data_IF_862455595883
#
_entry.id   IF_862455595883
#
_cell.length_a   1.000
_cell.length_b   1.000
_cell.length_c   1.000
_cell.angle_alpha   90.00
_cell.angle_beta   90.00
_cell.angle_gamma   90.00
#
_symmetry.space_group_name_H-M   'P 1'
#
loop_
_entity.id
_entity.type
_entity.pdbx_description
1 polymer ?
#
# COMPACT_ATOMS: atom_id res chain seq x y z
N UNK A 1 -37.11 -25.38 15.56
CA UNK A 1 -36.24 -25.66 14.09
C UNK A 1 -36.23 -23.76 13.75
N UNK A 2 -34.78 -23.17 14.00
CA UNK A 2 -35.05 -21.44 13.61
C UNK A 2 -34.61 -21.75 11.87
N UNK A 3 -35.63 -21.82 10.76
CA UNK A 3 -35.26 -21.66 9.56
C UNK A 3 -34.82 -20.58 8.88
N UNK A 4 -35.47 -19.51 10.10
CA UNK A 4 -34.78 -17.88 9.78
C UNK A 4 -33.68 -17.69 9.49
N UNK A 5 -32.84 -18.12 10.38
CA UNK A 5 -31.66 -17.65 10.64
C UNK A 5 -30.40 -17.68 9.34
N UNK A 6 -30.30 -19.16 9.56
CA UNK A 6 -29.11 -19.76 8.34
C UNK A 6 -29.79 -18.92 7.00
N UNK A 7 -30.96 -18.65 6.45
CA UNK A 7 -31.55 -18.45 5.21
C UNK A 7 -30.77 -16.98 5.20
N UNK A 8 -31.36 -16.40 6.11
CA UNK A 8 -30.79 -14.85 6.37
C UNK A 8 -29.35 -14.86 6.38
N UNK A 9 -28.26 -15.34 6.84
CA UNK A 9 -26.84 -15.36 7.10
C UNK A 9 -26.39 -16.00 5.74
N UNK A 10 -26.88 -16.76 4.77
CA UNK A 10 -26.66 -17.16 3.13
C UNK A 10 -27.57 -15.86 2.35
N UNK A 11 -28.39 -15.47 2.13
CA UNK A 11 -28.66 -14.60 1.55
C UNK A 11 -27.79 -13.40 1.43
N UNK A 12 -27.19 -12.67 3.16
CA UNK A 12 -26.70 -11.81 3.26
C UNK A 12 -25.09 -12.30 2.99
N UNK A 13 -24.32 -13.72 2.93
CA UNK A 13 -23.46 -14.07 2.52
C UNK A 13 -23.63 -13.58 0.92
N UNK A 14 -24.37 -13.97 -0.07
CA UNK A 14 -24.65 -14.00 -1.37
C UNK A 14 -24.69 -12.59 -1.71
N UNK A 15 -25.51 -11.74 -0.83
CA UNK A 15 -25.73 -10.14 -1.65
C UNK A 15 -24.36 -9.55 -1.28
N UNK A 16 -23.19 -9.85 -0.12
CA UNK A 16 -22.32 -9.33 0.20
C UNK A 16 -21.35 -9.75 -1.08
N UNK A 17 -21.39 -10.85 -1.10
CA UNK A 17 -20.50 -11.81 -2.64
C UNK A 17 -20.80 -10.52 -4.09
N UNK A 18 -22.13 -10.62 -3.72
CA UNK A 18 -21.99 -9.81 -5.20
C UNK A 18 -21.57 -8.56 -5.46
N UNK A 19 -21.91 -7.74 -4.06
CA UNK A 19 -21.36 -6.41 -3.91
C UNK A 19 -19.57 -6.32 -4.01
N UNK A 20 -19.04 -7.41 -3.61
CA UNK A 20 -17.62 -7.61 -3.31
C UNK A 20 -16.87 -8.00 -4.75
N UNK A 21 -17.64 -8.84 -5.50
CA UNK A 21 -17.39 -8.68 -7.10
C UNK A 21 -17.65 -7.60 -8.07
N UNK A 22 -18.28 -6.57 -7.70
CA UNK A 22 -18.76 -5.38 -8.10
C UNK A 22 -18.20 -4.29 -8.13
N UNK A 23 -16.95 -4.73 -7.14
CA UNK A 23 -16.00 -3.82 -6.45
C UNK A 23 -16.46 -2.47 -5.15
N UNK A 24 -17.49 -3.17 -5.13
CA UNK A 24 -18.52 -2.20 -4.03
C UNK A 24 -18.31 -2.36 -2.71
N UNK A 25 -17.29 -2.48 -2.65
CA UNK A 25 -16.33 -2.81 -0.82
C UNK A 25 -17.04 -2.19 0.65
N UNK A 26 -17.59 -0.96 0.14
CA UNK A 26 -18.45 -0.15 1.14
C UNK A 26 -19.69 -1.39 1.90
N UNK A 27 -20.63 -1.44 0.77
CA UNK A 27 -21.53 -2.39 0.46
C UNK A 27 -21.67 -3.68 1.41
N UNK A 28 -20.27 -4.44 0.50
CA UNK A 28 -20.31 -5.80 1.04
C UNK A 28 -19.78 -5.75 2.33
N UNK A 29 -19.14 -4.98 3.00
CA UNK A 29 -17.86 -5.08 4.00
C UNK A 29 -19.22 -4.78 5.19
N UNK A 30 -20.41 -3.81 5.26
CA UNK A 30 -21.17 -3.47 6.17
C UNK A 30 -22.06 -4.73 6.18
N UNK A 31 -22.19 -5.75 5.58
CA UNK A 31 -22.81 -6.89 5.46
C UNK A 31 -22.25 -7.68 6.24
N UNK A 32 -21.12 -8.17 5.60
CA UNK A 32 -20.33 -9.25 5.79
C UNK A 32 -19.59 -9.10 7.42
N UNK A 33 -19.55 -8.03 7.86
CA UNK A 33 -19.71 -7.81 9.28
C UNK A 33 -20.34 -8.11 9.99
N UNK A 34 -21.37 -7.71 9.62
CA UNK A 34 -22.67 -8.31 10.44
C UNK A 34 -22.54 -9.93 10.52
N UNK A 35 -22.72 -10.27 8.90
CA UNK A 35 -23.11 -11.70 8.83
C UNK A 35 -21.81 -12.50 10.09
N UNK A 36 -20.51 -11.74 10.07
CA UNK A 36 -19.43 -12.39 10.63
C UNK A 36 -19.96 -12.13 12.24
N UNK A 37 -20.26 -11.86 12.82
CA UNK A 37 -20.76 -10.92 14.19
C UNK A 37 -21.73 -12.50 14.38
N UNK A 38 -22.93 -12.06 13.72
CA UNK A 38 -23.77 -13.56 13.77
C UNK A 38 -23.30 -15.14 13.45
N UNK A 39 -22.93 -15.31 12.45
CA UNK A 39 -22.13 -16.66 12.33
C UNK A 39 -21.90 -16.95 13.68
N UNK A 40 -20.60 -16.15 13.99
CA UNK A 40 -19.88 -16.68 15.64
C UNK A 40 -20.93 -16.90 16.90
N UNK A 41 -21.93 -16.16 16.44
CA UNK A 41 -23.12 -16.17 17.80
C UNK A 41 -23.55 -17.62 17.41
N UNK A 42 -24.01 -17.96 16.48
CA UNK A 42 -24.89 -19.22 16.13
C UNK A 42 -24.49 -20.17 15.57
N UNK A 43 -22.90 -20.30 15.30
CA UNK A 43 -22.14 -21.11 14.91
C UNK A 43 -22.06 -22.27 16.55
N UNK A 44 -21.74 -22.04 16.94
CA UNK A 44 -21.55 -22.84 18.52
C UNK A 44 -23.19 -24.17 18.76
N UNK A 45 -24.52 -23.17 18.59
CA UNK A 45 -25.55 -23.61 18.54
C UNK A 45 -26.26 -24.51 17.47
N UNK A 46 -25.19 -24.73 16.89
CA UNK A 46 -25.58 -25.90 15.61
C UNK A 46 -26.27 -24.98 14.40
N UNK A 47 -26.91 -23.64 14.65
CA UNK A 47 -27.83 -23.21 13.89
C UNK A 47 -27.14 -22.50 11.83
N UNK A 48 -25.73 -22.63 12.13
CA UNK A 48 -25.33 -22.67 10.56
C UNK A 48 -24.33 -23.46 10.00
N UNK A 49 -24.53 -23.69 8.94
CA UNK A 49 -23.74 -25.08 8.39
C UNK A 49 -22.35 -24.78 7.83
N UNK A 50 -21.25 -25.46 8.43
CA UNK A 50 -20.04 -25.35 8.61
C UNK A 50 -19.50 -24.69 7.09
N UNK A 51 -19.83 -24.73 6.02
CA UNK A 51 -19.91 -24.34 4.97
C UNK A 51 -19.87 -22.89 4.50
N UNK A 52 -21.17 -22.48 5.03
CA UNK A 52 -21.13 -21.06 5.06
C UNK A 52 -20.80 -20.75 6.26
N UNK A 53 -20.62 -20.75 7.26
CA UNK A 53 -19.64 -20.18 8.41
C UNK A 53 -18.59 -20.04 7.74
N UNK A 54 -17.88 -21.20 7.26
CA UNK A 54 -15.89 -20.68 6.68
C UNK A 54 -16.24 -19.91 5.82
N UNK A 55 -17.03 -19.67 4.54
CA UNK A 55 -17.19 -18.62 3.49
C UNK A 55 -17.39 -17.24 3.96
N UNK A 56 -18.39 -17.07 5.13
CA UNK A 56 -18.25 -15.95 5.77
C UNK A 56 -16.96 -15.44 6.17
N UNK A 57 -16.36 -16.25 6.86
CA UNK A 57 -15.16 -16.00 7.34
C UNK A 57 -14.14 -15.44 6.57
N UNK A 58 -13.64 -16.43 5.70
CA UNK A 58 -12.65 -16.26 4.25
C UNK A 58 -13.06 -14.67 3.91
N UNK A 59 -14.52 -14.39 3.32
CA UNK A 59 -14.95 -13.07 2.81
C UNK A 59 -14.44 -12.11 3.71
N UNK A 60 -14.86 -12.25 4.89
CA UNK A 60 -14.47 -11.03 5.83
C UNK A 60 -13.32 -10.79 6.10
N UNK A 61 -12.06 -11.84 6.24
CA UNK A 61 -10.97 -11.09 6.42
C UNK A 61 -10.22 -10.70 4.89
N UNK A 62 -10.48 -11.51 3.79
CA UNK A 62 -10.37 -10.88 2.66
C UNK A 62 -10.51 -9.36 2.29
N UNK A 63 -12.05 -8.91 3.03
CA UNK A 63 -11.84 -7.15 2.68
C UNK A 63 -11.72 -6.45 3.86
N UNK A 64 -11.12 -7.20 4.78
CA UNK A 64 -10.29 -6.79 6.18
C UNK A 64 -9.15 -6.16 5.74
N UNK A 65 -8.24 -7.34 4.66
CA UNK A 65 -7.07 -7.34 4.09
C UNK A 65 -6.82 -6.23 3.12
N UNK A 66 -7.98 -5.86 2.39
CA UNK A 66 -8.43 -4.89 1.42
C UNK A 66 -8.39 -3.34 2.13
N UNK A 67 -9.26 -2.95 3.17
CA UNK A 67 -9.81 -2.17 3.59
C UNK A 67 -8.13 -1.47 4.54
N UNK A 68 -7.75 -2.30 4.99
CA UNK A 68 -6.69 -1.74 6.74
C UNK A 68 -5.07 -1.29 5.49
N UNK A 69 -5.21 -2.01 4.10
CA UNK A 69 -3.82 -1.62 3.27
C UNK A 69 -4.17 0.00 2.62
N UNK A 70 -2.74 0.22 3.46
CA UNK A 70 -2.18 1.78 3.82
C UNK A 70 -2.46 2.48 1.69
N UNK A 71 -2.06 1.59 1.10
CA UNK A 71 -2.22 1.94 -0.43
C UNK A 71 -3.68 2.31 -0.56
N UNK A 72 -4.33 2.17 0.25
CA UNK A 72 -6.24 2.19 -0.66
C UNK A 72 -6.57 3.31 0.48
N UNK A 73 -5.95 3.57 1.61
CA UNK A 73 -6.62 4.62 2.54
C UNK A 73 -7.12 5.81 1.87
N UNK A 74 -6.87 6.48 0.58
CA UNK A 74 -7.18 8.08 0.16
C UNK A 74 -8.51 7.70 -0.22
N UNK A 75 -9.20 6.43 -0.03
CA UNK A 75 -10.58 6.03 -1.16
C UNK A 75 -11.01 5.45 0.06
N UNK A 76 -10.84 5.34 1.19
CA UNK A 76 -11.70 4.05 2.40
C UNK A 76 -12.66 5.06 2.85
N UNK A 77 -13.99 4.56 2.80
CA UNK A 77 -15.38 4.45 3.95
C UNK A 77 -15.22 4.05 5.45
N UNK A 78 -13.98 3.66 5.66
CA UNK A 78 -13.57 3.45 7.02
C UNK A 78 -13.43 4.80 7.54
N UNK A 79 -13.68 5.19 8.77
CA UNK A 79 -13.23 6.48 9.95
C UNK A 79 -11.76 5.68 10.45
N UNK A 80 -10.86 6.98 10.27
CA UNK A 80 -9.66 6.10 11.01
C UNK A 80 -9.89 5.83 12.51
N UNK A 81 -10.54 6.15 13.20
CA UNK A 81 -11.12 4.89 14.58
C UNK A 81 -11.20 3.65 14.14
N UNK A 82 -12.15 3.22 13.15
CA UNK A 82 -12.19 1.73 12.72
C UNK A 82 -11.16 1.74 12.26
N UNK A 83 -10.67 1.84 11.75
CA UNK A 83 -9.10 1.29 11.11
C UNK A 83 -8.24 1.47 12.18
N UNK A 84 -8.19 1.85 13.26
CA UNK A 84 -7.31 1.83 14.16
C UNK A 84 -7.65 0.46 15.19
N UNK A 85 -8.91 0.29 15.33
CA UNK A 85 -9.41 -0.39 16.22
C UNK A 85 -9.10 -2.06 15.18
N UNK A 86 -9.21 -1.63 13.73
CA UNK A 86 -8.77 -3.51 13.47
C UNK A 86 -7.42 -3.49 13.24
N UNK A 87 -6.35 -2.70 12.82
CA UNK A 87 -5.28 -3.00 13.22
C UNK A 87 -4.79 -3.35 14.74
N UNK A 88 -5.61 -3.12 15.44
CA UNK A 88 -5.26 -3.46 17.14
C UNK A 88 -5.16 -4.65 16.83
N UNK A 89 -6.72 -5.03 16.68
CA UNK A 89 -7.07 -6.51 16.52
C UNK A 89 -6.19 -7.68 15.83
N UNK A 90 -6.11 -6.99 14.43
CA UNK A 90 -5.04 -7.98 13.95
C UNK A 90 -3.88 -7.79 14.68
N UNK A 91 -3.39 -6.91 15.63
CA UNK A 91 -1.66 -7.09 16.14
C UNK A 91 -2.07 -8.06 17.20
N UNK A 92 -2.99 -8.08 18.25
CA UNK A 92 -3.47 -8.69 18.36
C UNK A 92 -3.57 -10.35 18.24
N UNK A 93 -4.08 -11.35 19.22
CA UNK A 93 -4.69 -12.69 19.08
C UNK A 93 -5.95 -13.05 18.74
N UNK A 94 -6.88 -11.92 18.87
CA UNK A 94 -8.23 -12.02 19.16
C UNK A 94 -8.83 -12.78 17.78
N UNK A 95 -8.70 -12.74 16.37
CA UNK A 95 -8.86 -13.71 15.08
C UNK A 95 -8.57 -14.84 16.02
N UNK A 96 -7.88 -15.72 15.99
CA UNK A 96 -6.92 -16.84 16.43
C UNK A 96 -7.97 -17.47 17.74
N UNK A 97 -8.05 -16.23 18.41
CA UNK A 97 -8.47 -17.16 19.65
C UNK A 97 -9.84 -17.18 19.63
N UNK A 98 -10.58 -16.24 18.73
CA UNK A 98 -12.18 -16.64 18.47
C UNK A 98 -12.58 -17.82 17.65
N UNK A 99 -11.29 -18.02 16.93
CA UNK A 99 -11.50 -19.25 15.77
C UNK A 99 -11.13 -20.86 17.30
N UNK A 100 -10.31 -20.46 17.79
CA UNK A 100 -9.96 -21.83 18.75
C UNK A 100 -11.04 -21.99 19.75
N UNK A 101 -12.02 -20.87 20.35
CA UNK A 101 -13.32 -21.14 21.22
C UNK A 101 -14.35 -21.51 20.70
N UNK A 102 -14.29 -21.43 19.10
CA UNK A 102 -15.58 -22.14 17.81
C UNK A 102 -15.64 -22.92 17.73
N UNK A 103 -14.13 -23.28 17.23
CA UNK A 103 -13.69 -25.13 17.05
C UNK A 103 -13.28 -26.04 17.97
N UNK A 104 -13.01 -25.54 19.06
CA UNK A 104 -12.76 -26.03 20.48
C UNK A 104 -11.09 -26.46 20.32
N UNK A 105 -10.18 -26.57 19.26
CA UNK A 105 -8.43 -26.30 19.30
C UNK A 105 -8.53 -25.91 17.83
N UNK A 106 -7.05 -25.70 17.47
CA UNK A 106 -6.26 -24.95 16.14
C UNK A 106 -6.14 -26.27 15.40
N UNK A 107 -6.42 -27.87 15.63
CA UNK A 107 -6.87 -28.59 14.78
C UNK A 107 -7.91 -28.93 14.07
N UNK A 108 -9.20 -28.37 15.10
CA UNK A 108 -10.20 -28.68 14.15
C UNK A 108 -10.54 -27.62 13.57
N UNK A 109 -9.99 -26.45 13.58
CA UNK A 109 -9.75 -24.89 12.39
C UNK A 109 -9.77 -25.65 11.07
N UNK A 110 -10.79 -25.38 10.23
CA UNK A 110 -10.90 -25.26 8.90
C UNK A 110 -9.39 -24.98 8.16
N UNK A 111 -8.39 -25.77 7.72
CA UNK A 111 -7.25 -24.78 6.89
C UNK A 111 -7.18 -23.83 6.23
N UNK A 112 -8.03 -23.65 4.99
CA UNK A 112 -8.72 -22.25 4.70
C UNK A 112 -8.92 -21.62 5.62
N UNK A 113 -9.72 -21.46 6.74
CA UNK A 113 -9.78 -20.29 7.50
C UNK A 113 -8.13 -19.58 8.32
N UNK A 114 -7.48 -20.53 8.22
CA UNK A 114 -6.39 -20.50 8.83
C UNK A 114 -5.35 -19.87 7.83
N UNK A 115 -5.65 -20.44 6.38
CA UNK A 115 -4.65 -19.86 5.65
C UNK A 115 -4.99 -18.70 4.89
N UNK A 116 -5.99 -18.30 5.14
CA UNK A 116 -6.98 -16.42 5.04
C UNK A 116 -6.75 -16.10 6.12
N UNK A 117 -6.74 -16.43 7.18
CA UNK A 117 -6.08 -15.30 8.08
C UNK A 117 -4.83 -15.31 8.52
N UNK A 118 -3.85 -15.64 8.27
CA UNK A 118 -2.85 -15.69 7.85
C UNK A 118 -2.14 -14.92 6.99
N UNK A 119 -3.19 -15.20 5.87
CA UNK A 119 -2.54 -13.82 4.25
C UNK A 119 -3.20 -12.56 4.80
N UNK A 120 -4.01 -12.73 5.27
CA UNK A 120 -4.69 -11.25 6.14
C UNK A 120 -3.38 -10.61 6.60
N UNK A 121 -2.69 -11.24 8.01
CA UNK A 121 -1.77 -10.65 8.48
C UNK A 121 -0.46 -10.59 7.65
N UNK A 122 -0.28 -11.45 6.68
CA UNK A 122 1.08 -10.96 5.78
C UNK A 122 0.58 -9.50 4.93
N UNK A 123 -0.39 -9.64 4.34
CA UNK A 123 -0.71 -8.19 3.56
C UNK A 123 -0.89 -7.40 3.99
N UNK A 124 -1.30 -7.25 5.30
CA UNK A 124 -0.75 -6.18 6.06
C UNK A 124 0.21 -5.95 7.47
N UNK A 125 1.18 -6.58 6.84
CA UNK A 125 2.85 -6.39 7.06
C UNK A 125 3.31 -4.90 7.38
N UNK A 126 2.73 -3.40 7.25
CA UNK A 126 3.02 -2.47 7.61
C UNK A 126 2.16 -2.57 9.37
N UNK A 127 1.21 -3.26 9.12
CA UNK A 127 0.60 -3.32 10.40
C UNK A 127 1.18 -4.44 11.47
N UNK A 128 1.49 -5.87 10.97
CA UNK A 128 1.82 -7.04 11.65
C UNK A 128 3.23 -7.27 11.31
N UNK A 129 4.34 -6.42 11.77
CA UNK A 129 5.88 -6.43 11.87
C UNK A 129 6.21 -8.08 11.54
N UNK A 130 6.93 -7.90 10.49
CA UNK A 130 7.36 -9.59 10.06
C UNK A 130 8.29 -10.17 11.30
N UNK A 131 8.59 -9.85 12.37
CA UNK A 131 8.78 -10.37 13.64
C UNK A 131 8.05 -10.99 14.26
N UNK A 132 6.73 -10.23 14.65
CA UNK A 132 5.49 -10.63 14.93
C UNK A 132 4.91 -11.73 14.45
N UNK A 133 4.54 -11.39 13.00
CA UNK A 133 4.34 -12.15 12.32
C UNK A 133 4.72 -13.80 12.36
N UNK A 134 6.01 -13.85 11.97
CA UNK A 134 7.11 -14.97 11.89
C UNK A 134 6.60 -15.74 13.54
N UNK A 135 6.30 -15.13 14.96
CA UNK A 135 6.13 -15.67 15.46
C UNK A 135 4.51 -15.79 15.91
N UNK A 136 3.52 -15.92 15.54
CA UNK A 136 2.21 -16.04 14.96
C UNK A 136 2.27 -17.24 14.09
N UNK A 137 3.16 -17.61 12.97
CA UNK A 137 2.96 -18.53 12.65
C UNK A 137 3.35 -19.63 13.11
N UNK A 138 4.44 -19.59 14.09
CA UNK A 138 5.81 -20.72 14.91
C UNK A 138 4.13 -20.93 15.68
N UNK A 139 3.74 -20.14 16.41
CA UNK A 139 3.00 -20.19 17.79
C UNK A 139 1.72 -21.06 17.25
N UNK A 140 1.45 -21.21 16.24
CA UNK A 140 0.58 -22.43 15.54
C UNK A 140 0.64 -23.49 14.64
N UNK A 141 1.81 -23.54 13.73
CA UNK A 141 2.11 -24.21 12.69
C UNK A 141 2.98 -25.40 14.07
N UNK A 142 3.19 -25.25 15.13
CA UNK A 142 3.76 -26.37 16.29
C UNK A 142 2.32 -27.08 16.83
N UNK A 143 1.42 -26.26 16.61
CA UNK A 143 0.28 -26.96 17.44
C UNK A 143 -0.76 -28.07 16.77
N UNK A 144 -0.23 -27.66 15.41
CA UNK A 144 -0.69 -28.51 14.43
C UNK A 144 -0.68 -29.65 14.00
N UNK A 145 -1.33 -30.36 14.03
CA UNK A 145 -0.76 -32.72 13.68
C UNK A 145 -0.95 -32.60 12.43
N UNK A 146 0.33 -32.08 11.98
CA UNK A 146 0.17 -32.50 10.66
C UNK A 146 0.30 -33.91 9.64
N UNK A 147 0.29 -34.81 10.74
CA UNK A 147 0.17 -35.93 10.05
C UNK A 147 -1.19 -36.62 9.47
N UNK A 148 -2.58 -35.51 10.24
CA UNK A 148 -3.40 -35.52 9.62
C UNK A 148 -4.12 -34.58 8.75
N UNK A 149 -2.92 -33.41 7.89
CA UNK A 149 -3.01 -32.67 6.92
C UNK A 149 -2.27 -33.10 5.76
N UNK A 150 -2.19 -34.30 5.75
CA UNK A 150 -1.45 -34.47 4.20
C UNK A 150 -2.20 -34.03 3.17
N UNK A 151 -3.59 -34.72 2.73
CA UNK A 151 -3.80 -34.90 1.27
C UNK A 151 -4.39 -33.26 1.29
N UNK A 152 -4.35 -32.12 2.69
CA UNK A 152 -5.08 -30.75 2.41
C UNK A 152 -4.63 -29.45 2.44
N UNK A 153 -4.87 -28.98 0.91
CA UNK A 153 -4.28 -27.79 -0.27
C UNK A 153 -4.14 -26.77 0.59
N UNK A 154 -4.77 -26.57 1.66
CA UNK A 154 -4.43 -25.38 2.17
C UNK A 154 -3.26 -25.66 3.68
N UNK A 155 -3.52 -26.63 3.99
CA UNK A 155 -2.84 -27.02 5.10
C UNK A 155 -1.10 -27.02 4.73
N UNK A 156 -1.43 -26.91 3.18
CA UNK A 156 0.16 -27.32 2.57
C UNK A 156 0.48 -25.52 2.07
N UNK A 157 -0.22 -25.12 1.56
CA UNK A 157 -0.62 -23.63 1.30
C UNK A 157 -0.14 -22.54 2.16
N UNK A 158 -0.55 -22.86 3.50
CA UNK A 158 -0.17 -22.54 4.44
C UNK A 158 1.44 -22.62 5.13
N UNK A 159 1.16 -23.93 4.97
CA UNK A 159 3.20 -23.93 5.31
C UNK A 159 4.09 -23.63 4.25
N UNK A 160 3.78 -23.87 3.04
CA UNK A 160 4.68 -23.30 2.42
C UNK A 160 4.74 -21.86 2.05
N UNK A 161 3.80 -21.15 2.28
CA UNK A 161 3.87 -19.62 2.42
C UNK A 161 4.70 -19.11 3.13
N UNK A 162 4.78 -19.74 4.94
CA UNK A 162 5.72 -19.70 5.77
C UNK A 162 7.29 -20.15 5.89
N UNK A 163 7.27 -21.20 4.96
CA UNK A 163 8.29 -21.57 4.50
C UNK A 163 9.37 -21.14 3.29
N UNK A 164 8.67 -20.33 2.53
CA UNK A 164 9.48 -20.07 1.02
C UNK A 164 8.96 -18.39 1.67
N UNK A 165 7.97 -17.87 1.97
CA UNK A 165 8.65 -16.46 2.11
C UNK A 165 8.46 -15.86 3.21
N UNK A 166 7.82 -16.42 4.66
CA UNK A 166 7.90 -15.28 5.77
C UNK A 166 9.55 -15.96 6.31
N UNK A 167 9.66 -17.55 6.53
CA UNK A 167 11.33 -17.06 6.96
C UNK A 167 12.19 -17.10 6.26
N UNK A 168 12.66 -16.92 4.48
CA UNK A 168 13.28 -16.34 4.14
C UNK A 168 13.18 -14.77 4.18
N UNK A 169 12.18 -14.35 4.07
CA UNK A 169 12.02 -12.44 4.54
C UNK A 169 12.48 -12.56 5.52
N UNK A 170 12.16 -13.00 6.79
CA UNK A 170 13.67 -12.94 7.90
C UNK A 170 14.61 -13.07 8.00
N UNK A 171 15.32 -13.48 6.77
CA UNK A 171 16.77 -14.00 7.05
C UNK A 171 16.69 -15.48 7.18
N UNK A 172 15.79 -15.94 7.91
CA UNK A 172 15.76 -17.91 8.23
C UNK A 172 15.65 -18.98 7.62
N UNK A 173 16.61 -18.72 6.79
CA UNK A 173 17.04 -20.42 5.80
C UNK A 173 17.15 -21.58 6.29
N UNK A 174 17.67 -21.85 7.22
CA UNK A 174 18.20 -22.92 8.32
C UNK A 174 16.86 -23.61 8.54
N UNK A 175 16.08 -23.22 9.80
CA UNK A 175 15.04 -23.14 10.15
C UNK A 175 14.03 -23.52 8.62
N UNK A 176 14.07 -23.01 8.20
CA UNK A 176 13.00 -23.10 6.30
C UNK A 176 13.22 -24.81 6.00
N UNK A 177 14.78 -25.11 6.04
CA UNK A 177 15.18 -26.34 5.47
C UNK A 177 14.41 -27.54 6.67
N UNK A 178 15.27 -27.32 7.99
CA UNK A 178 14.98 -28.23 9.44
C UNK A 178 13.05 -28.71 8.90
N UNK A 179 12.13 -27.17 8.90
CA UNK A 179 11.14 -27.79 8.54
C UNK A 179 10.89 -28.77 7.38
N UNK A 180 11.36 -27.94 6.11
CA UNK A 180 11.23 -28.97 4.98
C UNK A 180 11.61 -30.58 5.07
N UNK A 181 12.52 -30.60 6.09
CA UNK A 181 13.11 -31.97 6.42
C UNK A 181 12.34 -32.87 7.56
N UNK A 182 11.59 -32.14 8.19
CA UNK A 182 11.01 -32.91 9.53
C UNK A 182 9.42 -33.33 8.94
N UNK A 183 8.72 -31.87 8.30
CA UNK A 183 7.37 -31.77 8.40
C UNK A 183 6.78 -32.97 6.94
N UNK A 184 5.71 -33.99 7.72
CA UNK A 184 5.21 -34.96 7.11
C UNK A 184 4.48 -34.58 5.62
N UNK A 185 4.38 -33.15 5.04
CA UNK A 185 3.66 -32.24 3.98
C UNK A 185 5.03 -32.63 3.29
N UNK A 186 6.06 -32.30 3.26
CA UNK A 186 7.41 -32.47 2.38
C UNK A 186 7.85 -33.59 2.51
N UNK A 187 7.76 -34.89 3.00
CA UNK A 187 8.32 -35.82 2.79
C UNK A 187 8.54 -36.93 1.25
N UNK A 188 7.68 -36.44 0.91
CA UNK A 188 7.43 -36.68 -1.07
C UNK A 188 8.42 -36.06 -1.44
N UNK A 189 8.84 -34.46 -1.22
CA UNK A 189 9.69 -33.22 -1.98
C UNK A 189 10.62 -32.87 -1.18
N UNK A 190 10.85 -33.67 -0.28
CA UNK A 190 12.13 -32.79 0.54
C UNK A 190 13.38 -31.98 -0.68
N UNK A 191 13.69 -33.15 -1.27
CA UNK A 191 14.89 -32.56 -1.86
C UNK A 191 14.51 -31.63 -3.14
N UNK A 192 13.16 -31.14 -3.65
CA UNK A 192 13.03 -30.27 -4.90
C UNK A 192 12.24 -29.12 -4.15
N UNK A 193 11.94 -29.53 -2.82
CA UNK A 193 11.37 -28.06 -1.64
C UNK A 193 13.40 -26.88 -1.56
N UNK A 194 13.66 -28.32 -0.97
CA UNK A 194 14.94 -27.51 -0.63
C UNK A 194 15.95 -26.90 -1.72
N UNK A 195 15.91 -27.37 -3.01
CA UNK A 195 16.38 -26.48 -3.94
C UNK A 195 15.46 -25.49 -4.43
N UNK A 196 14.46 -25.27 -4.17
CA UNK A 196 13.40 -24.12 -4.33
C UNK A 196 13.69 -22.92 -3.03
N UNK A 197 14.10 -23.50 -1.79
CA UNK A 197 14.47 -22.36 -1.14
C UNK A 197 15.77 -21.87 -1.26
N UNK A 198 17.29 -22.89 -2.03
CA UNK A 198 17.93 -21.86 -2.30
C UNK A 198 18.28 -21.02 -3.28
N UNK A 199 17.12 -21.59 -4.71
CA UNK A 199 16.93 -20.19 -5.51
C UNK A 199 16.25 -19.38 -4.62
N UNK A 200 15.48 -18.92 -3.57
CA UNK A 200 15.13 -17.93 -3.14
C UNK A 200 16.18 -17.45 -2.45
N UNK A 201 17.25 -18.22 -1.87
CA UNK A 201 18.07 -17.56 -0.98
C UNK A 201 19.07 -16.86 -2.46
N UNK A 202 19.30 -16.98 -2.77
CA UNK A 202 20.34 -16.67 -4.57
C UNK A 202 19.56 -15.72 -5.00
N UNK A 203 18.18 -15.80 -4.98
CA UNK A 203 17.32 -14.22 -5.43
C UNK A 203 17.64 -13.29 -4.36
N UNK A 204 17.18 -13.44 -3.30
CA UNK A 204 17.64 -12.51 -2.22
C UNK A 204 18.73 -11.94 -2.20
N UNK A 205 19.60 -12.32 -1.78
CA UNK A 205 21.20 -11.74 -1.80
C UNK A 205 21.08 -11.72 -2.88
N UNK A 206 20.89 -11.61 -4.41
CA UNK A 206 21.12 -10.98 -5.21
C UNK A 206 20.15 -9.73 -5.46
N UNK A 207 19.32 -9.64 -4.88
CA UNK A 207 18.70 -8.39 -4.90
C UNK A 207 19.10 -7.29 -3.77
N UNK A 208 19.60 -7.91 -2.44
CA UNK A 208 20.09 -7.12 -1.21
C UNK A 208 21.23 -6.36 -2.39
N UNK A 209 22.17 -7.12 -3.01
CA UNK A 209 23.62 -6.81 -3.81
C UNK A 209 23.09 -5.17 -4.41
N UNK A 210 22.18 -5.84 -5.17
CA UNK A 210 21.84 -4.33 -6.10
C UNK A 210 21.26 -3.51 -5.36
N UNK A 211 20.57 -3.59 -4.50
CA UNK A 211 19.93 -2.63 -4.09
C UNK A 211 21.25 -2.08 -2.88
N UNK A 212 22.02 -2.71 -2.24
CA UNK A 212 23.24 -2.32 -2.28
C UNK A 212 23.79 -1.34 -2.85
N UNK A 213 23.90 -1.48 -4.38
CA UNK A 213 24.66 -1.06 -5.14
C UNK A 213 23.98 0.20 -5.72
N UNK A 214 23.09 -0.08 -5.71
CA UNK A 214 21.60 1.16 -6.25
C UNK A 214 21.72 2.67 -4.78
N UNK A 215 21.94 2.22 -3.72
CA UNK A 215 22.03 3.06 -2.50
C UNK A 215 23.25 3.85 -2.80
N UNK A 216 24.43 2.59 -2.85
CA UNK A 216 25.97 3.35 -2.60
C UNK A 216 25.55 4.08 -4.21
N UNK A 217 25.45 4.00 -5.39
CA UNK A 217 25.13 5.13 -6.37
C UNK A 217 24.35 6.15 -6.36
N UNK A 218 23.51 6.61 -5.25
CA UNK A 218 22.36 7.63 -4.80
C UNK A 218 23.48 8.45 -3.76
N UNK A 219 23.94 7.61 -3.09
CA UNK A 219 24.89 8.63 -1.97
C UNK A 219 25.80 9.43 -2.47
N UNK A 220 26.76 8.94 -3.79
CA UNK A 220 27.75 9.17 -4.61
C UNK A 220 27.15 10.17 -5.18
N UNK A 221 25.74 10.27 -5.42
CA UNK A 221 25.47 11.22 -6.62
C UNK A 221 25.19 12.24 -5.50
N UNK A 222 24.62 12.37 -4.40
CA UNK A 222 24.34 13.10 -3.32
C UNK A 222 25.54 13.94 -3.11
N UNK A 223 26.66 12.71 -2.65
CA UNK A 223 27.54 13.63 -2.01
C UNK A 223 28.45 14.66 -3.43
N UNK A 224 27.86 14.39 -4.77
CA UNK A 224 28.79 15.18 -5.79
C UNK A 224 27.88 16.42 -5.93
N UNK A 225 26.89 16.43 -5.68
CA UNK A 225 25.54 17.30 -5.54
C UNK A 225 26.02 18.64 -4.43
N UNK A 226 26.45 17.79 -3.77
CA UNK A 226 26.47 18.32 -2.75
C UNK A 226 28.09 19.49 -2.82
N UNK A 227 28.75 18.55 -3.01
CA UNK A 227 29.91 19.55 -3.28
C UNK A 227 30.26 20.60 -4.32
N UNK A 228 29.67 20.04 -5.60
CA UNK A 228 29.43 21.23 -6.24
C UNK A 228 28.58 22.52 -5.92
N UNK A 229 27.37 21.98 -4.69
CA UNK A 229 27.01 23.18 -4.29
C UNK A 229 27.92 23.89 -3.46
N UNK A 230 28.76 23.29 -2.42
CA UNK A 230 29.62 24.37 -1.81
C UNK A 230 31.13 24.75 -3.04
N UNK A 231 31.18 24.34 -4.08
CA UNK A 231 31.94 25.08 -4.46
C UNK A 231 31.30 26.52 -5.81
N UNK A 232 30.58 25.84 -5.93
CA UNK A 232 29.73 27.08 -6.46
C UNK A 232 29.23 28.07 -5.21
N UNK A 233 28.87 27.43 -3.65
CA UNK A 233 28.78 29.12 -2.92
C UNK A 233 30.02 29.45 -2.89
N UNK A 234 31.63 28.52 -2.46
CA UNK A 234 32.55 29.45 -2.69
C UNK A 234 33.03 30.42 -3.92
N UNK A 235 32.60 29.76 -4.92
CA UNK A 235 33.03 31.08 -6.23
C UNK A 235 32.28 32.45 -6.15
N UNK A 236 30.76 32.35 -5.64
CA UNK A 236 29.67 33.28 -5.26
C UNK A 236 30.62 33.96 -4.25
N UNK A 237 30.82 33.47 -3.24
CA UNK A 237 31.81 34.43 -2.51
C UNK A 237 33.22 35.11 -2.82
N UNK A 238 33.60 34.23 -3.63
CA UNK A 238 35.10 34.92 -4.11
C UNK A 238 34.35 35.89 -5.45
N UNK A 239 33.48 36.32 -6.01
CA UNK A 239 32.72 37.13 -6.87
C UNK A 239 31.71 38.39 -5.72
N UNK A 240 31.78 37.81 -4.55
CA UNK A 240 31.20 39.14 -3.59
C UNK A 240 32.68 39.75 -2.48
N UNK A 241 33.84 39.72 -2.98
CA UNK A 241 34.68 40.77 -2.41
C UNK A 241 35.18 41.32 -3.57
N UNK A 242 35.17 43.14 -3.90
CA UNK A 242 35.06 43.89 -3.06
C UNK A 242 33.87 45.13 -3.29
N UNK A 243 32.16 44.93 -3.12
CA UNK A 243 31.52 46.52 -3.61
C UNK A 243 31.19 47.33 -2.40
N UNK A 244 31.91 47.09 -1.61
CA UNK A 244 32.06 48.47 -0.02
C UNK A 244 33.46 48.80 -0.52
N UNK A 245 34.39 48.41 -1.41
CA UNK A 245 35.77 49.05 -1.78
C UNK A 245 34.82 50.33 -2.98
N UNK A 246 34.49 49.80 -3.67
CA UNK A 246 33.88 50.71 -5.17
C UNK A 246 33.07 51.66 -4.30
N UNK A 247 32.43 51.75 -3.27
CA UNK A 247 31.66 52.78 -2.37
C UNK A 247 32.32 54.11 -1.60
N UNK A 248 33.40 53.54 -1.13
CA UNK A 248 34.75 54.43 -0.82
C UNK A 248 34.78 55.25 -1.91
N UNK A 249 35.31 55.18 -2.99
CA UNK A 249 35.52 56.33 -4.12
C UNK A 249 34.62 57.58 -4.72
N UNK A 250 33.73 56.67 -4.47
CA UNK A 250 32.13 57.63 -4.98
C UNK A 250 31.25 58.59 -4.18
N UNK A 251 31.70 58.74 -3.15
CA UNK A 251 31.12 59.34 -1.86
C UNK A 251 32.01 60.65 -1.83
N UNK A 252 32.95 61.13 -2.70
CA UNK A 252 33.79 62.33 -2.32
C UNK A 252 33.55 63.52 -3.10
N UNK A 253 32.89 63.24 -4.68
CA UNK A 253 32.38 63.87 -5.49
C UNK A 253 30.84 64.18 -5.38
N UNK A 254 30.43 65.05 -5.59
CA UNK A 254 28.58 65.82 -6.04
C UNK A 254 27.84 65.74 -5.04
N UNK A 255 28.53 66.48 -4.26
CA UNK A 255 27.04 68.01 -3.45
C UNK A 255 27.12 68.16 -5.16
N UNK A 256 25.39 68.00 -5.67
CA UNK A 256 24.64 69.54 -5.89
C UNK A 256 23.34 68.54 -6.69
N UNK A 257 22.36 69.60 -6.14
CA UNK A 257 20.86 69.25 -6.98
C UNK A 257 20.24 68.87 -7.71
N UNK A 258 18.85 68.81 -6.87
CA UNK A 258 17.12 69.10 -7.33
C UNK A 258 17.31 68.58 -9.05
N UNK A 259 16.41 67.39 -9.34
CA UNK A 259 14.94 68.02 -9.65
C UNK A 259 13.67 66.79 -9.95
N UNK A 260 12.62 67.39 -9.97
CA UNK A 260 11.29 66.39 -9.75
C UNK A 260 11.15 65.66 -11.16
N UNK A 261 10.52 64.45 -10.69
CA UNK A 261 9.15 63.88 -11.11
C UNK A 261 9.18 62.74 -12.17
N UNK A 262 8.14 61.66 -11.84
CA UNK A 262 7.18 61.38 -12.78
C UNK A 262 7.65 59.48 -12.63
N UNK A 263 6.84 59.09 -12.20
CA UNK A 263 6.30 57.85 -12.63
C UNK A 263 6.96 56.84 -13.57
N UNK A 264 7.13 55.88 -13.19
CA UNK A 264 6.89 54.09 -13.91
C UNK A 264 6.88 53.47 -13.07
N UNK A 265 5.59 52.86 -12.47
CA UNK A 265 5.36 51.46 -11.98
C UNK A 265 6.50 50.17 -12.70
N UNK A 266 7.61 50.13 -12.46
CA UNK A 266 8.44 49.28 -12.91
C UNK A 266 7.67 47.86 -11.92
N UNK A 267 7.05 47.25 -12.58
CA UNK A 267 6.67 46.19 -11.85
C UNK A 267 8.27 45.25 -11.63
N UNK A 268 8.02 44.64 -10.44
CA UNK A 268 9.48 44.20 -10.18
C UNK A 268 9.54 43.03 -10.80
N UNK A 269 10.11 42.97 -11.75
CA UNK A 269 10.29 41.60 -12.95
C UNK A 269 11.76 40.80 -11.90
N UNK A 270 12.32 41.58 -11.61
CA UNK A 270 13.70 41.08 -10.43
C UNK A 270 12.91 40.26 -9.62
N UNK A 271 11.43 40.59 -8.99
CA UNK A 271 10.85 39.83 -7.70
C UNK A 271 10.70 38.65 -8.58
N UNK A 272 9.80 38.57 -9.54
CA UNK A 272 9.33 37.47 -10.44
C UNK A 272 10.33 36.37 -10.96
N UNK A 273 11.80 37.09 -11.58
CA UNK A 273 12.80 36.47 -12.12
C UNK A 273 13.05 35.74 -10.75
N UNK A 274 13.42 36.55 -9.26
CA UNK A 274 14.13 35.34 -8.36
C UNK A 274 12.56 34.16 -8.12
N UNK A 275 11.45 34.35 -7.82
CA UNK A 275 10.72 33.48 -7.89
C UNK A 275 10.86 32.30 -9.11
N UNK A 276 10.91 32.93 -9.86
CA UNK A 276 10.77 32.07 -10.81
C UNK A 276 12.70 31.08 -11.02
N UNK A 277 13.88 31.83 -10.78
CA UNK A 277 14.78 31.21 -10.47
C UNK A 277 14.60 30.21 -9.21
N UNK A 278 13.97 30.28 -8.14
CA UNK A 278 13.98 29.57 -7.42
C UNK A 278 12.52 28.11 -7.40
N UNK A 279 12.05 28.55 -8.34
CA UNK A 279 11.18 27.57 -8.47
C UNK A 279 11.62 26.31 -9.97
N UNK A 280 12.62 27.21 -10.49
CA UNK A 280 12.68 26.30 -11.34
C UNK A 280 14.34 25.57 -10.63
N UNK A 281 14.81 26.12 -9.23
CA UNK A 281 15.87 25.15 -8.38
C UNK A 281 15.26 24.42 -7.96
N UNK A 282 14.19 24.46 -7.36
CA UNK A 282 12.89 23.54 -6.72
C UNK A 282 13.00 22.38 -7.71
N UNK A 283 12.28 22.32 -8.86
CA UNK A 283 12.05 21.43 -9.83
C UNK A 283 13.50 21.22 -10.55
N UNK A 284 14.75 21.82 -10.57
CA UNK A 284 15.30 21.11 -10.73
C UNK A 284 16.52 20.00 -9.71
N UNK A 285 16.24 20.34 -8.24
CA UNK A 285 16.77 19.76 -7.56
C UNK A 285 15.25 18.46 -7.25
N UNK A 286 14.32 18.26 -7.47
CA UNK A 286 13.09 17.54 -7.33
C UNK A 286 13.24 15.85 -8.91
N UNK A 287 13.58 17.42 -9.83
CA UNK A 287 13.99 15.85 -10.91
C UNK A 287 15.48 15.29 -10.97
N UNK A 288 16.11 15.77 -9.98
CA UNK A 288 17.62 15.19 -9.91
C UNK A 288 17.52 13.54 -9.04
N UNK A 289 16.05 13.67 -8.17
CA UNK A 289 16.02 12.87 -7.13
C UNK A 289 15.20 11.55 -7.84
N UNK A 290 14.54 12.19 -8.67
CA UNK A 290 13.31 11.38 -9.09
C UNK A 290 13.20 11.69 -11.15
N UNK A 291 14.00 11.54 -11.62
CA UNK A 291 14.16 11.85 -13.00
C UNK A 291 12.71 10.86 -13.88
N UNK A 292 12.61 9.69 -13.71
CA UNK A 292 11.47 9.06 -14.43
C UNK A 292 9.89 9.67 -13.80
N UNK A 293 9.65 9.94 -12.35
CA UNK A 293 8.46 10.05 -11.88
C UNK A 293 8.19 11.70 -12.71
N UNK A 294 8.99 12.38 -12.36
CA UNK A 294 8.81 13.80 -12.75
C UNK A 294 8.92 13.90 -14.48
N UNK A 295 9.29 13.33 -15.09
CA UNK A 295 8.94 13.09 -16.45
C UNK A 295 8.07 12.63 -16.59
N UNK A 296 7.02 11.53 -15.82
CA UNK A 296 6.21 10.75 -16.09
C UNK A 296 4.93 11.91 -15.67
N UNK A 297 5.15 12.73 -14.78
CA UNK A 297 4.18 14.09 -14.43
C UNK A 297 4.29 15.35 -15.23
N UNK A 298 4.94 15.51 -15.59
CA UNK A 298 4.88 16.35 -16.55
C UNK A 298 4.79 16.02 -18.20
N UNK A 299 4.57 15.17 -18.58
CA UNK A 299 4.31 14.15 -19.29
C UNK A 299 2.55 13.90 -19.37
N UNK A 300 2.21 13.88 -18.20
CA UNK A 300 0.94 13.65 -17.74
C UNK A 300 0.23 14.81 -17.43
N UNK A 301 0.65 15.84 -17.46
CA UNK A 301 0.14 17.43 -17.16
C UNK A 301 0.36 17.98 -18.79
N UNK A 302 1.49 17.43 -19.59
CA UNK A 302 1.15 18.50 -20.62
C UNK A 302 0.31 17.55 -21.83
N UNK A 303 -0.15 15.74 -21.49
CA UNK A 303 -1.14 14.66 -22.23
C UNK A 303 -2.63 15.51 -21.92
N UNK A 304 -2.76 15.59 -20.66
CA UNK A 304 -3.80 15.65 -19.58
C UNK A 304 -4.66 16.57 -20.51
N UNK A 305 -4.18 18.20 -20.44
CA UNK A 305 -5.11 19.19 -21.09
C UNK A 305 -5.82 18.66 -22.93
N UNK A 306 -4.47 17.80 -23.66
CA UNK A 306 -4.66 17.50 -25.16
C UNK A 306 -5.87 16.28 -25.35
N UNK A 307 -5.91 15.00 -24.48
CA UNK A 307 -7.21 14.04 -23.96
C UNK A 307 -8.47 14.67 -23.31
N UNK A 308 -8.42 15.71 -22.53
CA UNK A 308 -9.53 15.93 -21.88
C UNK A 308 -10.23 16.62 -22.98
N UNK A 309 -9.72 17.87 -23.86
CA UNK A 309 -10.38 18.45 -24.50
C UNK A 309 -11.06 18.13 -25.89
N UNK A 310 -10.56 16.40 -26.46
CA UNK A 310 -11.07 15.42 -26.91
C UNK A 310 -12.46 14.73 -26.38
N UNK A 311 -12.16 14.64 -25.60
CA UNK A 311 -13.52 14.11 -24.31
C UNK A 311 -14.23 15.00 -24.13
N UNK A 312 -14.22 16.20 -24.08
CA UNK A 312 -15.28 16.94 -23.39
C UNK A 312 -16.15 17.43 -24.44
N UNK A 313 -15.57 17.55 -25.79
CA UNK A 313 -16.26 17.39 -27.24
C UNK A 313 -17.19 16.58 -27.08
N UNK A 314 -17.10 15.45 -27.02
CA UNK A 314 -18.05 14.34 -26.88
C UNK A 314 -18.87 14.31 -26.16
N UNK A 315 -18.56 14.18 -24.66
CA UNK A 315 -19.58 14.33 -23.80
C UNK A 315 -20.35 15.77 -23.78
N UNK A 316 -20.08 16.90 -24.17
CA UNK A 316 -21.04 17.91 -24.57
C UNK A 316 -21.93 17.36 -26.02
N UNK A 317 -21.61 17.10 -26.79
CA UNK A 317 -22.47 16.67 -27.76
C UNK A 317 -23.40 15.31 -26.96
N UNK A 318 -22.97 14.52 -26.16
CA UNK A 318 -23.89 13.94 -25.72
C UNK A 318 -24.81 14.37 -24.78
N UNK A 319 -24.44 15.20 -23.93
CA UNK A 319 -25.28 16.14 -22.78
C UNK A 319 -26.21 17.22 -23.57
N UNK A 320 -25.69 17.76 -24.58
CA UNK A 320 -26.59 18.49 -25.62
C UNK A 320 -28.01 17.41 -26.53
N UNK A 321 -27.54 16.24 -26.81
CA UNK A 321 -28.67 15.42 -27.46
C UNK A 321 -29.46 14.70 -26.33
N UNK A 322 -29.09 14.71 -25.28
CA UNK A 322 -29.90 14.34 -23.92
C UNK A 322 -30.58 15.26 -23.47
N UNK A 323 -30.38 16.63 -23.47
CA UNK A 323 -31.12 17.72 -23.13
C UNK A 323 -32.07 17.96 -24.17
N UNK A 324 -32.00 17.92 -25.51
CA UNK A 324 -32.75 17.87 -26.92
C UNK A 324 -34.09 16.64 -26.60
N UNK A 325 -33.62 15.55 -26.51
CA UNK A 325 -34.33 13.79 -26.04
C UNK A 325 -35.40 15.03 -24.93
N UNK A 326 -34.78 15.12 -24.17
CA UNK A 326 -35.45 15.48 -22.56
C UNK A 326 -36.71 16.83 -22.87
N UNK A 327 -35.98 17.67 -23.41
CA UNK A 327 -37.26 18.64 -23.96
C UNK A 327 -37.82 18.37 -25.02
N UNK A 328 -37.76 17.37 -26.03
CA UNK A 328 -38.95 17.09 -27.00
C UNK A 328 -39.55 16.01 -26.42
N UNK A 329 -39.58 15.29 -25.27
CA UNK A 329 -40.45 14.56 -24.15
C UNK A 329 -41.57 15.16 -23.72
N UNK A 330 -41.07 16.50 -23.60
CA UNK A 330 -42.11 17.57 -22.51
C UNK A 330 -42.97 18.22 -23.14
N UNK A 331 -42.77 18.27 -25.03
CA UNK A 331 -43.43 18.92 -25.24
C UNK A 331 -44.56 17.91 -26.52
N UNK A 332 -44.86 16.93 -25.96
CA UNK A 332 -45.94 15.92 -26.53
C UNK A 332 -47.00 15.50 -25.74
#
# INVERSE_FOLDING_TARGET
MSVTSESILRNEYDLAMKFFVNKNFEKSYKIIENSYNLAFREYPSGFTDDSLFIKILCLYYVEIGILINPSNHADSFLTDGEIKQLEVTLRGSQYLDKLCESFGDINHIPSEVLYNLFLLYSVNGNVVRINALKKKFYDTIEKINWHHKTDDLFSKKLLDYFVFHILPGAGDFDEAKHIIAQNPLYSSSVSSSTEELEKIKLSLERQRKEEAERNRKLEEKQKKLESQNLRSKEQKSKHYKPLNELRKTKLADDDNSESKEKNLQSINTNFIITRIKYLIRLIHNQVNENSLQSIGLMLLVLVFPLVFRRKSVQILGKLKDTIKMAVKISYV
#
